data_IF_231150175004
#
_entry.id   IF_231150175004
#
_cell.length_a   1.000
_cell.length_b   1.000
_cell.length_c   1.000
_cell.angle_alpha   90.00
_cell.angle_beta   90.00
_cell.angle_gamma   90.00
#
_symmetry.space_group_name_H-M   'P 1'
#
loop_
_entity.id
_entity.type
_entity.pdbx_description
1 polymer ?
#
# COMPACT_ATOMS: atom_id res chain seq x y z
N UNK A 1 1.07 19.65 0.88
CA UNK A 1 0.30 18.08 1.94
C UNK A 1 -0.84 18.66 1.97
N UNK A 2 -1.46 19.46 1.89
CA UNK A 2 -2.54 19.97 2.44
C UNK A 2 -3.93 19.39 2.04
N UNK A 3 -4.34 18.91 1.14
CA UNK A 3 -5.30 18.13 0.57
C UNK A 3 -6.06 17.09 1.64
N UNK A 4 -5.40 16.46 2.15
CA UNK A 4 -6.21 15.45 3.43
C UNK A 4 -6.53 16.33 4.58
N UNK A 5 -5.88 17.49 4.85
CA UNK A 5 -6.27 18.17 6.19
C UNK A 5 -7.34 19.43 5.72
N UNK A 6 -7.56 19.25 4.97
CA UNK A 6 -8.56 20.71 4.16
C UNK A 6 -10.22 20.31 3.83
N UNK A 7 -10.05 18.61 3.73
CA UNK A 7 -11.48 18.30 3.34
C UNK A 7 -12.52 18.51 3.65
N UNK A 8 -13.75 19.39 3.53
CA UNK A 8 -15.04 19.32 3.84
C UNK A 8 -15.42 17.80 3.88
N UNK A 9 -15.62 17.09 3.68
CA UNK A 9 -16.22 15.15 3.46
C UNK A 9 -14.92 14.58 3.73
N UNK A 10 -14.85 14.02 4.76
CA UNK A 10 -13.73 12.80 5.18
C UNK A 10 -14.56 11.45 4.40
N UNK A 11 -13.69 10.83 3.74
CA UNK A 11 -13.57 9.57 2.80
C UNK A 11 -13.62 8.57 3.83
N UNK A 12 -14.49 7.38 3.62
CA UNK A 12 -14.75 6.13 3.44
C UNK A 12 -14.09 5.11 3.60
N UNK A 13 -13.45 4.23 4.40
CA UNK A 13 -12.50 3.25 4.43
C UNK A 13 -13.48 1.87 4.54
N UNK A 14 -13.55 1.30 3.37
CA UNK A 14 -14.21 0.02 3.38
C UNK A 14 -13.03 -1.38 3.62
N UNK A 15 -13.72 -2.09 4.47
CA UNK A 15 -13.03 -3.15 4.51
C UNK A 15 -13.57 -4.65 4.31
N UNK A 16 -12.52 -5.88 4.20
CA UNK A 16 -12.80 -6.87 3.33
C UNK A 16 -12.70 -7.06 4.98
N UNK A 17 -13.43 -8.84 4.56
CA UNK A 17 -13.43 -9.53 5.84
C UNK A 17 -12.40 -9.70 6.49
N UNK A 18 -11.16 -9.64 5.67
CA UNK A 18 -9.85 -9.81 6.74
C UNK A 18 -9.68 -8.21 6.93
N UNK A 19 -10.00 -7.58 7.68
CA UNK A 19 -9.88 -6.17 8.02
C UNK A 19 -9.11 -5.51 7.19
N UNK A 20 -8.71 -5.63 6.07
CA UNK A 20 -8.01 -4.77 4.99
C UNK A 20 -9.08 -4.01 4.36
N UNK A 21 -8.57 -2.62 3.64
CA UNK A 21 -9.18 -1.78 3.19
C UNK A 21 -9.47 -2.57 1.36
N UNK A 22 -10.38 -2.43 1.17
CA UNK A 22 -11.01 -2.94 0.13
C UNK A 22 -11.36 -1.24 -0.67
N UNK A 23 -10.99 -1.09 -2.11
CA UNK A 23 -11.46 -0.58 -3.21
C UNK A 23 -12.08 -1.09 -3.87
N UNK A 24 -13.30 -0.30 -4.83
CA UNK A 24 -14.02 -1.06 -5.72
C UNK A 24 -13.66 -0.14 -6.93
N UNK A 25 -13.93 1.36 -6.95
CA UNK A 25 -13.21 1.59 -8.16
C UNK A 25 -11.81 2.66 -7.91
N UNK A 26 -11.40 3.08 -6.80
CA UNK A 26 -10.71 4.11 -6.39
C UNK A 26 -8.97 3.95 -5.72
N UNK A 27 -8.58 2.78 -6.37
CA UNK A 27 -6.99 2.77 -5.97
C UNK A 27 -6.33 3.81 -5.50
N UNK A 28 -6.41 4.65 -5.80
CA UNK A 28 -5.53 5.94 -5.36
C UNK A 28 -6.21 6.68 -3.59
N UNK A 29 -7.40 6.09 -3.41
CA UNK A 29 -7.71 6.12 -1.75
C UNK A 29 -7.46 5.35 -0.47
N UNK A 30 -6.77 4.14 -1.17
CA UNK A 30 -6.39 3.28 -0.40
C UNK A 30 -4.88 3.47 -0.29
N UNK A 31 -4.35 4.61 -1.52
CA UNK A 31 -2.78 4.58 -1.94
C UNK A 31 -2.20 5.54 -0.82
N UNK A 32 -3.43 6.79 -0.94
CA UNK A 32 -3.61 8.25 0.24
C UNK A 32 -3.92 7.70 1.19
N UNK A 33 -4.36 6.75 1.86
CA UNK A 33 -4.88 6.42 3.50
C UNK A 33 -3.41 5.84 3.85
N UNK A 34 -2.62 4.74 2.87
CA UNK A 34 -1.15 4.39 3.45
C UNK A 34 -0.62 5.36 3.50
N UNK A 35 -0.80 6.31 2.94
CA UNK A 35 0.74 7.39 2.82
C UNK A 35 0.18 8.35 3.79
N UNK A 36 -1.08 8.67 3.87
CA UNK A 36 -1.55 9.44 5.07
C UNK A 36 -0.99 8.68 6.63
N UNK A 37 -1.44 7.69 6.81
CA UNK A 37 -0.66 7.02 8.14
C UNK A 37 0.62 6.92 8.29
N UNK A 38 1.63 6.72 6.79
CA UNK A 38 2.87 7.39 6.63
C UNK A 38 3.59 8.30 7.61
N UNK A 39 2.29 9.75 7.18
CA UNK A 39 2.62 10.87 7.61
C UNK A 39 2.38 10.99 8.81
N UNK A 40 1.24 10.67 9.57
CA UNK A 40 1.16 10.90 11.00
C UNK A 40 1.78 10.02 11.87
N UNK A 41 2.85 8.88 11.45
CA UNK A 41 3.93 8.51 11.98
C UNK A 41 5.35 9.66 11.86
N UNK A 42 5.72 9.91 10.75
CA UNK A 42 6.37 10.77 10.42
C UNK A 42 6.61 12.15 11.56
N UNK A 43 5.15 12.63 11.66
CA UNK A 43 4.32 14.03 12.27
C UNK A 43 4.54 14.02 13.81
N UNK A 44 3.88 12.58 14.09
CA UNK A 44 3.92 12.46 15.96
C UNK A 44 4.59 11.26 16.61
N UNK A 45 5.20 10.86 15.69
CA UNK A 45 5.99 9.38 16.65
C UNK A 45 7.51 9.98 16.74
N UNK A 46 8.00 10.06 17.45
CA UNK A 46 9.80 10.52 17.83
C UNK A 46 10.40 8.86 17.47
N UNK A 47 11.38 9.70 16.47
CA UNK A 47 11.84 8.46 16.13
C UNK A 47 13.02 8.17 16.86
N UNK A 48 13.25 8.53 18.01
CA UNK A 48 13.65 8.17 19.41
C UNK A 48 13.60 7.20 19.96
N UNK A 49 12.28 6.69 19.65
CA UNK A 49 11.93 4.94 19.68
C UNK A 49 12.41 4.01 19.24
N UNK A 50 13.17 3.13 19.81
CA UNK A 50 13.76 2.27 18.99
C UNK A 50 13.04 1.06 18.68
N UNK A 51 11.75 0.52 18.75
CA UNK A 51 10.85 -0.06 18.68
C UNK A 51 9.18 0.33 18.48
N UNK A 52 8.45 -0.14 17.71
CA UNK A 52 7.25 0.59 17.67
C UNK A 52 6.59 -0.34 18.41
N UNK A 53 6.68 -0.87 19.36
CA UNK A 53 6.21 -1.46 20.46
C UNK A 53 6.04 0.16 21.74
N UNK A 54 7.97 0.42 21.66
CA UNK A 54 8.09 1.72 22.26
C UNK A 54 6.88 2.62 22.27
N UNK A 55 6.66 2.84 21.32
CA UNK A 55 5.85 4.12 20.96
C UNK A 55 4.44 4.31 21.60
N UNK A 56 4.51 5.26 22.50
CA UNK A 56 3.65 5.59 23.45
C UNK A 56 2.47 6.24 22.91
N UNK A 57 1.18 5.66 23.85
CA UNK A 57 0.00 6.33 22.87
C UNK A 57 -0.38 6.29 21.97
N UNK A 58 -0.25 5.02 21.37
CA UNK A 58 -0.80 4.62 19.95
C UNK A 58 -2.46 4.79 19.53
N UNK A 59 -3.34 5.12 21.08
CA UNK A 59 -4.34 5.25 21.25
C UNK A 59 -4.80 6.45 20.47
N UNK A 60 -3.78 7.79 20.83
CA UNK A 60 -4.00 9.09 19.95
C UNK A 60 -3.77 8.68 18.82
N UNK A 61 -2.69 8.14 18.01
CA UNK A 61 -2.74 8.30 17.12
C UNK A 61 -4.09 7.48 15.76
N UNK A 62 -4.54 6.50 16.72
CA UNK A 62 -5.45 5.76 16.17
C UNK A 62 -7.00 6.59 16.00
N UNK A 63 -7.01 7.62 17.17
CA UNK A 63 -8.64 9.04 16.96
C UNK A 63 -7.73 9.95 16.15
N UNK A 64 -6.80 9.98 15.89
CA UNK A 64 -6.70 11.35 14.70
C UNK A 64 -6.71 10.66 13.49
N UNK A 65 -6.17 9.13 12.93
CA UNK A 65 -6.61 8.28 11.97
C UNK A 65 -8.14 8.40 11.99
N UNK A 66 -9.61 8.64 12.92
CA UNK A 66 -11.03 8.48 12.77
C UNK A 66 -10.81 9.90 12.30
N UNK A 67 -10.35 10.81 12.84
CA UNK A 67 -10.74 12.07 12.77
C UNK A 67 -10.74 12.89 10.91
N UNK A 68 -10.33 11.80 10.95
CA UNK A 68 -9.75 12.43 9.11
C UNK A 68 -10.17 11.28 8.40
N UNK A 69 -10.58 9.76 8.47
CA UNK A 69 -11.24 9.15 7.39
C UNK A 69 -12.56 8.20 8.50
N UNK A 70 -13.31 7.92 7.92
CA UNK A 70 -14.50 6.88 8.14
C UNK A 70 -14.10 5.82 8.09
N UNK A 71 -13.62 4.90 9.25
CA UNK A 71 -13.04 3.78 9.01
C UNK A 71 -13.85 2.65 10.79
N UNK A 72 -13.90 1.27 10.12
CA UNK A 72 -14.87 0.91 10.97
C UNK A 72 -13.55 0.15 12.30
N UNK A 73 -13.86 -0.20 13.37
CA UNK A 73 -12.65 -0.63 14.86
C UNK A 73 -11.87 -1.94 14.17
N UNK A 74 -12.69 -2.31 13.24
CA UNK A 74 -11.57 -3.47 12.39
C UNK A 74 -10.74 -2.98 11.82
N UNK A 75 -11.00 -1.81 11.43
CA UNK A 75 -9.60 -1.36 10.60
C UNK A 75 -8.49 -0.78 11.44
N UNK A 76 -8.84 -1.54 12.33
CA UNK A 76 -7.24 -0.54 13.70
C UNK A 76 -5.98 -1.69 13.46
N UNK A 77 -5.73 -2.94 13.34
CA UNK A 77 -4.93 -3.65 13.25
C UNK A 77 -4.14 -3.34 12.04
N UNK A 78 -5.20 -3.02 10.98
CA UNK A 78 -4.67 -2.97 9.31
C UNK A 78 -3.61 -1.48 9.60
N UNK A 79 -4.43 -0.54 10.51
CA UNK A 79 -3.38 0.97 10.68
C UNK A 79 -2.34 1.10 11.44
N UNK A 80 -2.51 -0.22 12.67
CA UNK A 80 -1.03 -0.22 13.74
C UNK A 80 -0.04 -1.02 12.89
N UNK A 81 -0.58 -1.85 11.81
CA UNK A 81 0.42 -2.88 11.36
C UNK A 81 1.14 -1.83 9.85
N UNK A 82 0.40 -0.94 9.39
CA UNK A 82 0.83 -0.25 8.37
C UNK A 82 1.88 1.11 8.82
N UNK A 83 1.31 1.58 9.99
CA UNK A 83 2.29 2.51 11.08
C UNK A 83 3.43 2.14 11.34
N UNK A 84 3.14 0.67 11.64
CA UNK A 84 4.84 0.10 12.58
C UNK A 84 5.66 0.02 11.27
N UNK A 85 5.03 -0.63 9.97
CA UNK A 85 5.71 -0.80 8.78
C UNK A 85 6.36 0.75 8.53
N UNK A 86 5.78 1.73 8.12
CA UNK A 86 6.20 3.22 7.53
C UNK A 86 7.15 3.63 8.56
N UNK A 87 7.17 3.49 9.66
CA UNK A 87 7.87 3.79 10.71
C UNK A 87 9.26 3.42 10.79
N UNK A 88 8.97 2.04 10.57
CA UNK A 88 10.51 1.34 10.07
C UNK A 88 11.08 1.47 9.14
N UNK A 89 10.66 1.34 7.74
CA UNK A 89 11.14 2.26 6.28
C UNK A 89 11.19 3.57 6.75
N UNK A 90 10.64 4.66 7.30
CA UNK A 90 11.06 5.86 7.65
C UNK A 90 12.75 5.93 7.63
N UNK A 91 13.04 5.37 9.64
CA UNK A 91 13.97 4.98 9.94
C UNK A 91 15.37 4.18 9.39
N UNK A 92 14.77 3.25 8.36
CA UNK A 92 15.93 2.38 7.09
C UNK A 92 15.99 4.15 6.10
N UNK A 93 15.31 4.64 5.58
CA UNK A 93 15.61 5.52 4.93
C UNK A 93 16.44 6.91 5.53
N UNK A 94 16.38 6.93 6.56
CA UNK A 94 17.58 8.36 7.51
C UNK A 94 18.62 7.75 7.77
N UNK A 95 18.44 5.60 8.26
CA UNK A 95 19.82 5.54 8.48
C UNK A 95 20.71 5.38 7.01
N UNK A 96 19.91 5.19 6.21
CA UNK A 96 20.50 4.92 4.37
C UNK A 96 21.20 6.53 4.03
N UNK A 97 20.32 7.28 4.56
CA UNK A 97 20.52 8.60 3.52
C UNK A 97 21.32 9.60 4.29
N UNK A 98 21.68 9.38 5.83
CA UNK A 98 22.22 9.90 6.65
C UNK A 98 23.62 9.83 7.83
N UNK A 99 23.19 8.13 7.34
CA UNK A 99 24.42 7.13 8.35
C UNK A 99 25.32 6.53 7.78
N UNK A 100 24.79 5.48 6.77
CA UNK A 100 25.40 5.00 5.85
C UNK A 100 25.75 5.80 4.65
N UNK A 101 25.48 6.60 3.88
CA UNK A 101 26.24 7.47 2.89
C UNK A 101 27.49 8.65 3.29
N UNK A 102 27.47 8.67 4.78
CA UNK A 102 28.56 9.20 5.24
C UNK A 102 29.62 8.73 5.94
N UNK A 103 31.27 8.33 5.64
CA UNK A 103 32.06 7.91 6.54
C UNK A 103 32.40 8.28 8.01
N UNK A 104 32.04 9.69 8.34
CA UNK A 104 32.29 10.24 9.19
C UNK A 104 30.98 11.25 10.09
N UNK A 105 31.23 10.86 11.72
CA UNK A 105 30.34 11.27 11.95
C UNK A 105 30.24 12.98 12.04
N UNK A 106 31.05 13.69 12.08
CA UNK A 106 31.58 15.10 11.49
C UNK A 106 30.23 15.17 10.05
N UNK A 107 30.90 14.83 9.32
CA UNK A 107 30.13 14.87 7.89
C UNK A 107 28.56 14.29 8.05
N UNK A 108 28.16 13.52 8.76
CA UNK A 108 26.63 12.86 8.84
C UNK A 108 25.98 14.32 9.83
N UNK A 109 26.91 14.61 10.97
CA UNK A 109 26.16 15.88 11.60
C UNK A 109 25.73 17.19 10.82
N UNK A 110 26.94 17.37 9.60
CA UNK A 110 26.70 18.72 8.75
C UNK A 110 25.46 18.28 7.83
N UNK A 111 25.27 16.98 7.62
CA UNK A 111 24.46 16.33 6.59
C UNK A 111 23.44 15.84 6.93
N UNK A 112 22.87 16.57 8.47
CA UNK A 112 21.55 16.44 9.17
C UNK A 112 20.76 16.49 8.49
N UNK A 113 19.03 15.73 8.71
CA UNK A 113 18.03 15.91 8.10
C UNK A 113 17.81 17.22 8.37
N UNK A 114 16.70 18.03 7.77
CA UNK A 114 16.12 19.60 8.46
C UNK A 114 14.81 19.15 9.86
N UNK A 115 14.25 18.20 9.43
CA UNK A 115 13.12 17.82 10.16
C UNK A 115 13.22 17.09 11.41
N UNK A 116 14.24 16.81 11.90
CA UNK A 116 14.90 15.79 12.92
C UNK A 116 15.42 16.86 13.65
N UNK A 117 15.68 17.33 15.04
CA UNK A 117 16.38 17.89 16.28
C UNK A 117 17.93 17.18 16.16
N UNK A 118 18.52 18.27 17.06
CA UNK A 118 20.05 17.93 16.74
C UNK A 118 20.36 17.10 17.71
N UNK A 119 19.78 17.09 18.74
CA UNK A 119 19.33 16.00 20.24
C UNK A 119 19.51 14.76 19.62
N UNK A 120 18.03 14.34 18.81
CA UNK A 120 18.04 13.37 18.70
C UNK A 120 18.73 13.00 17.45
N UNK A 121 18.98 13.57 16.41
CA UNK A 121 20.00 12.87 15.43
C UNK A 121 21.33 12.55 16.04
N UNK A 122 21.96 12.88 17.38
CA UNK A 122 22.75 12.43 18.07
C UNK A 122 22.94 10.80 18.88
N UNK A 123 21.65 11.02 19.39
CA UNK A 123 21.51 9.75 19.80
C UNK A 123 21.15 8.69 19.18
N UNK A 124 20.53 8.79 17.62
CA UNK A 124 20.91 7.58 16.21
C UNK A 124 21.99 7.33 16.04
N UNK A 125 23.01 8.11 15.81
CA UNK A 125 24.51 8.28 15.62
C UNK A 125 25.31 7.37 16.60
N UNK A 126 24.82 7.38 17.96
CA UNK A 126 25.43 6.47 19.28
C UNK A 126 24.66 5.47 19.19
N UNK A 127 23.13 5.03 18.71
CA UNK A 127 22.25 3.76 18.90
C UNK A 127 23.03 2.84 17.78
N UNK A 128 23.67 3.71 16.02
CA UNK A 128 24.12 2.48 15.26
C UNK A 128 25.28 2.73 15.12
N UNK A 129 26.23 3.55 15.71
CA UNK A 129 27.65 3.20 16.40
C UNK A 129 27.91 1.85 17.03
N UNK A 130 26.79 1.59 17.91
CA UNK A 130 27.11 -0.01 18.73
C UNK A 130 27.34 -1.14 18.59
N UNK A 131 28.40 -1.64 18.69
CA UNK A 131 28.76 -2.87 18.32
C UNK A 131 27.49 -4.17 17.82
N UNK A 132 26.69 -3.85 19.20
CA UNK A 132 25.44 -5.31 18.92
C UNK A 132 24.48 -4.95 17.72
N UNK A 133 23.88 -3.36 17.63
CA UNK A 133 23.51 -3.20 17.11
C UNK A 133 23.80 -3.23 15.26
N UNK A 134 25.14 -3.03 15.32
CA UNK A 134 25.72 -2.84 13.48
C UNK A 134 25.94 -4.20 13.56
N UNK A 135 26.38 -5.35 14.44
CA UNK A 135 26.58 -7.03 14.39
C UNK A 135 25.07 -7.39 14.07
N UNK A 136 23.39 -7.31 14.82
CA UNK A 136 22.45 -7.68 14.03
C UNK A 136 21.84 -6.91 13.24
N UNK A 137 22.42 -5.84 12.64
CA UNK A 137 22.41 -5.72 10.95
C UNK A 137 23.08 -6.30 10.25
N UNK A 138 24.32 -6.74 10.37
CA UNK A 138 25.19 -7.81 9.46
C UNK A 138 24.27 -8.99 9.34
N UNK A 139 24.24 -9.79 10.36
CA UNK A 139 23.46 -11.01 10.52
C UNK A 139 22.08 -10.63 9.54
N UNK A 140 21.29 -9.68 10.02
CA UNK A 140 20.09 -9.84 9.54
C UNK A 140 20.34 -9.49 7.83
N UNK A 141 21.34 -8.84 7.31
CA UNK A 141 21.57 -8.57 5.79
C UNK A 141 21.90 -9.89 5.49
N UNK A 142 22.71 -10.85 6.29
CA UNK A 142 22.87 -11.87 5.10
C UNK A 142 22.16 -12.68 5.63
N UNK A 143 21.11 -13.14 6.35
CA UNK A 143 19.99 -13.46 6.46
C UNK A 143 18.99 -13.18 5.02
N UNK A 144 18.76 -11.75 5.12
CA UNK A 144 18.12 -11.47 3.88
C UNK A 144 18.58 -11.74 2.39
N UNK A 145 19.96 -11.64 1.87
CA UNK A 145 20.78 -12.62 1.34
C UNK A 145 20.57 -13.71 0.87
N UNK A 146 19.98 -14.56 1.61
CA UNK A 146 19.99 -16.36 1.05
C UNK A 146 18.50 -16.62 0.96
N UNK A 147 17.72 -15.45 0.93
CA UNK A 147 16.18 -15.71 0.33
C UNK A 147 16.12 -15.24 -0.84
N UNK A 148 16.19 -16.74 -1.89
CA UNK A 148 15.81 -16.37 -3.17
C UNK A 148 14.93 -16.58 -3.94
N UNK A 149 13.81 -16.41 -2.96
CA UNK A 149 12.17 -16.65 -3.38
C UNK A 149 11.88 -15.00 -3.15
N UNK A 150 11.41 -14.31 -3.94
CA UNK A 150 10.86 -13.18 -4.15
C UNK A 150 9.63 -13.26 -4.56
N UNK A 151 8.69 -12.14 -3.92
CA UNK A 151 7.26 -12.53 -4.12
C UNK A 151 6.93 -11.67 -5.80
N UNK A 152 6.71 -12.49 -6.63
CA UNK A 152 6.07 -12.02 -7.54
C UNK A 152 4.86 -11.48 -7.96
N UNK A 153 3.70 -11.36 -7.09
CA UNK A 153 2.48 -10.78 -6.95
C UNK A 153 1.94 -9.52 -7.21
N UNK A 154 2.83 -8.45 -7.52
CA UNK A 154 2.79 -7.39 -7.91
C UNK A 154 2.86 -6.34 -6.54
N UNK A 155 2.18 -5.10 -6.54
CA UNK A 155 2.40 -3.98 -6.14
C UNK A 155 0.70 -3.79 -5.13
N UNK A 156 -0.03 -4.91 -5.39
CA UNK A 156 -1.52 -4.81 -4.89
C UNK A 156 -1.37 -6.08 -3.87
N UNK A 157 -2.49 -5.97 -3.06
CA UNK A 157 -2.44 -7.26 -1.85
C UNK A 157 -3.40 -7.56 -2.72
N UNK A 158 -3.43 -9.24 -2.07
CA UNK A 158 -4.27 -10.56 -2.80
C UNK A 158 -5.54 -9.82 -2.77
N UNK A 159 -5.82 -9.29 -1.81
CA UNK A 159 -7.35 -8.83 -1.10
C UNK A 159 -8.26 -7.96 -2.21
N UNK A 160 -7.18 -7.35 -2.79
CA UNK A 160 -7.41 -6.47 -4.26
C UNK A 160 -7.34 -7.26 -5.44
N UNK A 161 -7.07 -7.88 -5.25
CA UNK A 161 -6.61 -8.78 -7.21
C UNK A 161 -7.67 -9.94 -7.07
N UNK A 162 -8.31 -10.15 -5.81
CA UNK A 162 -9.33 -11.17 -5.49
C UNK A 162 -10.73 -10.71 -6.87
N UNK A 163 -11.12 -9.58 -6.33
CA UNK A 163 -12.22 -9.07 -7.14
C UNK A 163 -11.68 -9.07 -8.55
N UNK A 164 -10.72 -8.48 -9.07
CA UNK A 164 -10.23 -8.62 -10.51
C UNK A 164 -9.69 -9.79 -10.90
N UNK A 165 -9.60 -10.75 -10.42
CA UNK A 165 -9.17 -11.94 -10.83
C UNK A 165 -10.79 -12.68 -11.09
N UNK A 166 -11.62 -12.47 -10.47
CA UNK A 166 -12.84 -13.11 -10.51
C UNK A 166 -13.54 -12.22 -11.91
N UNK A 167 -13.84 -10.72 -11.84
CA UNK A 167 -14.01 -10.18 -12.93
C UNK A 167 -13.32 -10.53 -14.70
N UNK A 168 -12.24 -10.37 -14.20
CA UNK A 168 -11.28 -11.26 -15.75
C UNK A 168 -11.80 -12.66 -15.87
N UNK A 169 -11.98 -13.58 -14.69
CA UNK A 169 -12.31 -14.67 -15.38
C UNK A 169 -14.01 -14.96 -15.56
N UNK A 170 -14.86 -13.88 -15.39
CA UNK A 170 -16.30 -13.64 -15.55
C UNK A 170 -15.82 -13.55 -16.98
N UNK A 171 -15.58 -11.76 -17.60
CA UNK A 171 -15.22 -11.51 -19.17
C UNK A 171 -14.58 -12.59 -19.83
N UNK A 172 -13.96 -13.56 -19.55
CA UNK A 172 -13.69 -14.76 -20.36
C UNK A 172 -14.48 -15.76 -20.56
N UNK A 173 -15.51 -15.82 -19.58
CA UNK A 173 -16.44 -16.68 -20.00
C UNK A 173 -17.48 -16.11 -20.85
N UNK A 174 -18.00 -14.90 -20.76
CA UNK A 174 -18.46 -14.08 -21.77
C UNK A 174 -18.12 -13.49 -22.72
N UNK A 175 -16.55 -14.29 -23.40
CA UNK A 175 -16.12 -13.61 -24.41
C UNK A 175 -16.07 -15.28 -25.23
N UNK A 176 -15.86 -16.54 -24.45
CA UNK A 176 -16.29 -17.64 -24.79
C UNK A 176 -17.39 -18.29 -25.72
N UNK A 177 -18.65 -17.48 -24.51
CA UNK A 177 -19.88 -17.70 -24.64
C UNK A 177 -20.17 -16.72 -25.98
N UNK A 178 -20.18 -15.84 -26.54
CA UNK A 178 -19.81 -15.00 -27.42
C UNK A 178 -19.41 -15.37 -28.62
N UNK A 179 -18.28 -16.13 -28.71
CA UNK A 179 -17.45 -16.53 -29.43
C UNK A 179 -18.42 -18.35 -30.52
N UNK A 180 -19.52 -18.65 -29.20
CA UNK A 180 -19.94 -19.81 -29.87
C UNK A 180 -21.39 -19.83 -30.69
N UNK A 181 -22.10 -18.74 -30.59
CA UNK A 181 -23.27 -17.93 -31.68
C UNK A 181 -22.93 -18.58 -32.78
N UNK A 182 -23.50 -19.67 -33.86
CA UNK A 182 -23.65 -20.37 -35.14
C UNK A 182 -23.49 -18.84 -36.23
N UNK A 183 -22.96 -18.95 -37.15
CA UNK A 183 -23.36 -17.37 -38.05
C UNK A 183 -24.79 -17.64 -38.46
N UNK A 184 -25.69 -16.72 -38.57
CA UNK A 184 -26.65 -16.42 -39.13
C UNK A 184 -26.91 -17.31 -40.61
N UNK A 185 -27.97 -17.88 -40.18
CA UNK A 185 -28.35 -18.42 -41.61
C UNK A 185 -29.57 -17.69 -42.42
N UNK A 186 -28.81 -16.69 -43.43
CA UNK A 186 -29.75 -16.31 -43.93
C UNK A 186 -30.45 -16.93 -44.92
N UNK A 187 -31.62 -16.75 -44.59
CA UNK A 187 -32.26 -17.68 -45.38
C UNK A 187 -32.82 -16.38 -46.46
N UNK A 188 -32.75 -17.14 -48.03
CA UNK A 188 -32.93 -16.47 -49.08
C UNK A 188 -34.22 -16.20 -49.40
N UNK A 189 -35.06 -15.17 -49.73
CA UNK A 189 -36.36 -15.18 -50.09
C UNK A 189 -37.34 -15.73 -51.23
N UNK A 190 -38.13 -16.25 -50.86
CA UNK A 190 -39.20 -16.46 -52.05
C UNK A 190 -39.22 -15.79 -53.10
N UNK A 191 -38.93 -16.08 -54.50
CA UNK A 191 -39.46 -15.55 -55.93
C UNK A 191 -40.59 -16.24 -56.81
N UNK A 192 -41.48 -15.69 -56.26
CA UNK A 192 -42.86 -15.77 -57.14
C UNK A 192 -42.36 -15.63 -58.34
N UNK A 193 -43.07 -16.28 -59.25
CA UNK A 193 -42.82 -16.19 -60.76
C UNK A 193 -43.90 -17.35 -61.75
N UNK A 194 -44.61 -16.40 -62.33
CA UNK A 194 -45.75 -17.27 -63.13
C UNK A 194 -45.85 -17.87 -64.37
N UNK A 195 -47.09 -18.64 -64.89
CA UNK A 195 -47.30 -19.28 -66.29
C UNK A 195 -48.20 -19.83 -65.95
N UNK A 196 -49.28 -20.54 -66.85
CA UNK A 196 -50.21 -19.79 -67.10
C UNK A 196 -51.07 -21.07 -68.02
N UNK A 197 -52.28 -20.25 -68.22
CA UNK A 197 -53.10 -20.54 -69.35
C UNK A 197 -53.71 -22.07 -69.57
N UNK A 198 -54.99 -22.77 -68.84
CA UNK A 198 -56.12 -22.81 -69.57
C UNK A 198 -56.47 -23.30 -70.76
N UNK A 199 -57.48 -23.73 -72.13
CA UNK A 199 -58.96 -24.61 -70.99
C UNK A 199 -58.81 -25.88 -70.80
#
# INVERSE_FOLDING_TARGET
MDRVHTRAKKPEIRLSENGKPISDDDDHLISEFSNFLGTVVRDFVSLTCRSWTEVPEKNILWQFVKDKYIIEEEGYDYAMTTMCDQFRAHKATIKKDHYIKYPTNVKRLQNRPRNIPLSDFKIFLNYWADENVQERSRKNTEARSKITETHTAGPRSFTQNHPQNEKCSELKVDIEELSVAPPNSVQDGDASGAGNDTP
#
